data_IF_487922324336
#
_entry.id   IF_487922324336
#
_cell.length_a   1.000
_cell.length_b   1.000
_cell.length_c   1.000
_cell.angle_alpha   90.00
_cell.angle_beta   90.00
_cell.angle_gamma   90.00
#
_symmetry.space_group_name_H-M   'P 1'
#
loop_
_entity.id
_entity.type
_entity.pdbx_description
1 polymer ?
#
# COMPACT_ATOMS: atom_id res chain seq x y z
N UNK A 1 -2.90 23.70 -18.41
CA UNK A 1 -1.88 22.24 -17.93
C UNK A 1 -2.67 20.95 -17.34
N UNK A 2 -2.02 19.69 -17.38
CA UNK A 2 -2.99 18.31 -16.99
C UNK A 2 -1.50 17.54 -15.80
N UNK A 3 -2.04 17.61 -14.75
CA UNK A 3 -0.94 16.85 -14.17
C UNK A 3 -1.59 15.10 -14.14
N UNK A 4 -0.45 14.24 -14.76
CA UNK A 4 -0.88 12.78 -14.76
C UNK A 4 0.42 12.76 -13.66
N UNK A 5 -0.74 11.55 -12.38
CA UNK A 5 0.50 10.76 -12.05
C UNK A 5 -0.13 9.11 -11.73
N UNK A 6 1.47 8.60 -11.89
CA UNK A 6 1.26 6.80 -11.65
C UNK A 6 1.43 6.83 -10.09
N UNK A 7 0.32 5.35 -9.71
CA UNK A 7 -0.15 5.83 -8.57
C UNK A 7 0.31 4.01 -8.42
N UNK A 8 1.59 3.53 -7.56
CA UNK A 8 1.44 1.69 -7.67
C UNK A 8 1.29 1.16 -6.23
N UNK A 9 0.88 0.17 -5.87
CA UNK A 9 0.73 -0.32 -4.90
C UNK A 9 1.60 -2.02 -4.66
N UNK A 10 2.60 -1.95 -3.44
CA UNK A 10 2.98 -2.89 -3.64
C UNK A 10 2.82 -3.23 -1.88
N UNK A 11 2.57 -4.92 -1.81
CA UNK A 11 1.82 -5.21 -0.49
C UNK A 11 3.79 -6.27 -0.08
N UNK A 12 3.75 -6.54 1.06
CA UNK A 12 4.77 -7.22 1.38
C UNK A 12 4.42 -7.64 2.93
N UNK A 13 5.50 -8.75 2.90
CA UNK A 13 5.47 -9.50 4.12
C UNK A 13 6.79 -9.80 4.68
N UNK A 14 6.39 -10.11 6.01
CA UNK A 14 7.90 -10.72 6.74
C UNK A 14 8.21 -11.86 6.49
N UNK A 15 9.47 -12.34 5.75
CA UNK A 15 9.71 -13.59 5.48
C UNK A 15 10.43 -14.30 6.92
N UNK A 16 10.26 -14.08 7.74
CA UNK A 16 10.84 -14.43 9.28
C UNK A 16 12.08 -14.49 9.65
N UNK A 17 12.82 -13.87 8.67
CA UNK A 17 14.78 -13.43 8.90
C UNK A 17 15.15 -11.94 8.67
N UNK A 18 13.92 -11.27 9.12
CA UNK A 18 14.18 -9.92 9.34
C UNK A 18 13.99 -9.21 8.41
N UNK A 19 13.86 -9.81 7.26
CA UNK A 19 13.14 -9.01 5.96
C UNK A 19 12.02 -8.55 5.30
N UNK A 20 11.50 -8.12 4.62
CA UNK A 20 10.12 -8.35 4.08
C UNK A 20 10.08 -8.91 2.07
N UNK A 21 9.03 -9.64 1.99
CA UNK A 21 8.95 -10.03 0.62
C UNK A 21 7.81 -9.81 0.06
N UNK A 22 8.34 -9.62 -1.15
CA UNK A 22 6.56 -9.60 -2.05
C UNK A 22 5.68 -10.13 -2.24
N UNK A 23 4.35 -9.69 -1.71
CA UNK A 23 3.42 -10.80 -1.76
C UNK A 23 3.26 -11.13 -3.80
N UNK A 24 2.81 -12.25 -3.38
CA UNK A 24 2.58 -13.24 -4.94
C UNK A 24 1.01 -12.91 -5.38
N UNK A 25 0.73 -12.05 -6.74
CA UNK A 25 -0.46 -11.90 -7.40
C UNK A 25 -0.55 -12.74 -8.41
N UNK A 26 -1.59 -13.42 -8.42
CA UNK A 26 -1.98 -13.71 -9.77
C UNK A 26 -3.60 -13.27 -10.36
N UNK A 27 -4.23 -14.55 -11.18
CA UNK A 27 -5.50 -13.55 -12.06
C UNK A 27 -6.13 -13.45 -10.96
N UNK A 28 -6.49 -13.74 -9.92
CA UNK A 28 -6.99 -13.71 -8.79
C UNK A 28 -7.38 -12.21 -7.68
N UNK A 29 -6.05 -12.21 -7.54
CA UNK A 29 -5.79 -11.39 -6.60
C UNK A 29 -4.36 -11.35 -5.78
N UNK A 30 -4.05 -10.48 -5.04
CA UNK A 30 -2.97 -10.67 -4.02
C UNK A 30 -2.96 -12.04 -2.95
N UNK A 31 -2.09 -13.03 -2.59
CA UNK A 31 -1.99 -13.94 -2.16
C UNK A 31 -1.54 -13.56 -0.50
N UNK A 32 -2.36 -13.46 0.48
CA UNK A 32 -1.59 -13.49 1.83
C UNK A 32 -2.11 -14.01 2.65
N UNK A 33 -0.70 -14.14 3.62
CA UNK A 33 -0.57 -15.01 4.48
C UNK A 33 -1.41 -14.62 5.74
N UNK A 34 -1.85 -15.44 6.67
CA UNK A 34 -2.24 -15.30 7.87
C UNK A 34 -1.17 -15.05 9.16
N UNK A 35 -1.50 -14.58 10.09
CA UNK A 35 -0.58 -14.03 11.35
C UNK A 35 0.77 -13.53 10.86
N UNK A 36 0.73 -12.85 9.29
CA UNK A 36 2.05 -12.17 9.15
C UNK A 36 1.83 -10.65 8.89
N UNK A 37 3.07 -10.32 9.78
CA UNK A 37 3.48 -8.29 9.67
C UNK A 37 3.38 -8.39 7.73
N UNK A 38 2.51 -7.45 7.72
CA UNK A 38 2.66 -7.08 6.23
C UNK A 38 3.20 -5.41 5.95
N UNK A 39 3.67 -4.92 4.72
CA UNK A 39 3.97 -3.53 4.62
C UNK A 39 3.73 -3.51 3.48
N UNK A 40 2.74 -1.82 3.12
CA UNK A 40 2.31 -1.48 2.20
C UNK A 40 2.93 -0.79 1.33
N UNK A 41 3.35 -0.61 0.67
CA UNK A 41 4.32 0.31 -0.18
C UNK A 41 3.89 1.00 -1.30
N UNK A 42 3.35 2.24 -1.29
CA UNK A 42 2.78 3.01 -2.25
C UNK A 42 4.12 3.45 -3.06
N UNK A 43 4.19 3.83 -4.29
CA UNK A 43 4.89 4.59 -4.80
C UNK A 43 4.15 5.41 -5.88
N UNK A 44 4.19 6.70 -5.91
CA UNK A 44 3.56 7.98 -6.84
C UNK A 44 4.65 8.68 -7.71
N UNK A 45 4.53 8.39 -8.59
CA UNK A 45 4.85 9.27 -9.60
C UNK A 45 4.50 10.42 -10.77
N UNK A 46 4.56 11.51 -10.57
CA UNK A 46 4.50 12.21 -11.91
C UNK A 46 4.91 11.81 -13.49
N UNK A 47 3.88 11.51 -14.16
CA UNK A 47 4.36 11.03 -15.39
C UNK A 47 4.13 11.85 -16.41
N UNK A 48 3.05 13.23 -16.40
CA UNK A 48 3.33 14.53 -16.98
C UNK A 48 4.13 15.20 -17.25
N UNK A 49 5.25 15.37 -18.09
CA UNK A 49 5.92 16.50 -18.23
C UNK A 49 5.81 18.07 -19.50
N UNK A 50 4.67 18.19 -19.45
CA UNK A 50 4.17 19.66 -20.18
C UNK A 50 3.95 20.40 -18.57
N UNK A 51 4.50 20.25 -17.33
CA UNK A 51 4.39 21.43 -16.49
C UNK A 51 5.49 20.81 -15.31
N UNK A 52 5.75 22.30 -13.75
CA UNK A 52 6.26 22.02 -12.99
C UNK A 52 6.37 20.50 -12.15
N UNK A 53 6.93 19.76 -11.56
CA UNK A 53 7.00 19.46 -10.77
C UNK A 53 6.57 18.93 -9.78
N UNK A 54 5.31 18.24 -9.17
CA UNK A 54 4.72 18.86 -7.65
C UNK A 54 5.46 17.46 -7.23
N UNK A 55 5.00 18.01 -5.83
CA UNK A 55 5.57 16.80 -4.68
C UNK A 55 4.62 16.73 -3.65
N UNK A 56 4.25 15.56 -2.75
CA UNK A 56 3.76 15.81 -1.79
C UNK A 56 4.00 16.22 -0.49
N UNK A 57 3.58 17.52 -0.25
CA UNK A 57 4.34 18.10 1.25
C UNK A 57 3.61 17.36 2.63
N UNK A 58 2.70 17.15 2.21
CA UNK A 58 1.87 16.19 3.36
C UNK A 58 1.18 15.06 2.87
N UNK A 59 1.44 13.72 3.79
CA UNK A 59 0.82 12.78 3.38
C UNK A 59 0.35 12.15 5.05
N UNK A 60 -1.27 12.52 5.55
CA UNK A 60 -0.73 11.36 7.05
C UNK A 60 -0.85 10.41 7.00
N UNK A 61 -1.29 9.44 6.11
CA UNK A 61 -0.63 8.36 6.27
C UNK A 61 -1.29 7.27 5.00
N UNK A 62 -1.56 5.70 5.43
CA UNK A 62 -2.21 4.95 4.73
C UNK A 62 -3.32 4.31 5.51
N UNK A 63 -5.05 4.34 4.61
CA UNK A 63 -5.88 4.02 5.40
C UNK A 63 -6.13 2.57 4.74
N UNK A 64 -6.35 1.51 5.53
CA UNK A 64 -6.62 0.15 4.90
C UNK A 64 -8.32 -0.47 5.85
N UNK A 65 -8.95 -1.19 4.50
CA UNK A 65 -10.52 -1.84 5.31
C UNK A 65 -10.60 -2.97 4.38
N UNK A 66 -11.13 -3.53 5.36
CA UNK A 66 -11.65 -4.76 4.36
C UNK A 66 -12.94 -4.46 3.46
N UNK A 67 -13.03 -5.34 2.55
CA UNK A 67 -14.44 -4.64 1.32
C UNK A 67 -14.14 -3.96 0.51
N UNK A 68 -15.28 -3.29 0.18
CA UNK A 68 -15.60 -2.31 -1.17
C UNK A 68 -16.45 -1.32 -0.73
N UNK A 69 -16.60 -0.44 -1.39
CA UNK A 69 -17.26 1.10 -1.06
C UNK A 69 -17.06 1.12 0.90
N UNK A 70 -16.14 0.82 1.62
CA UNK A 70 -16.48 1.29 2.92
C UNK A 70 -16.64 2.56 3.27
N UNK A 71 -17.03 3.18 4.45
CA UNK A 71 -17.04 4.23 4.46
C UNK A 71 -15.77 4.70 5.47
N UNK A 72 -15.68 6.14 5.16
CA UNK A 72 -14.69 6.50 5.85
C UNK A 72 -14.12 6.17 7.59
N UNK A 73 -15.20 6.11 8.10
CA UNK A 73 -15.77 5.20 9.24
C UNK A 73 -14.35 4.26 10.20
N UNK A 74 -15.02 3.93 8.73
CA UNK A 74 -14.76 2.19 9.24
C UNK A 74 -12.74 1.86 8.43
N UNK A 75 -12.10 2.79 8.17
CA UNK A 75 -10.79 2.82 7.57
C UNK A 75 -9.90 3.02 9.00
N UNK A 76 -8.42 2.10 8.88
CA UNK A 76 -7.95 1.68 9.73
C UNK A 76 -6.28 2.88 8.75
N UNK A 77 -6.01 3.48 9.90
CA UNK A 77 -5.06 3.94 9.92
C UNK A 77 -3.40 3.34 10.01
N UNK A 78 -2.63 3.04 9.34
CA UNK A 78 -1.66 1.86 9.47
C UNK A 78 -0.24 3.05 9.63
N UNK A 79 0.13 2.17 10.95
CA UNK A 79 1.92 2.82 11.07
C UNK A 79 2.65 3.06 10.04
N UNK A 80 2.69 4.96 9.43
CA UNK A 80 3.62 4.80 8.98
C UNK A 80 5.00 4.68 8.98
N UNK A 81 5.70 4.05 8.35
CA UNK A 81 7.26 3.74 8.54
C UNK A 81 8.03 4.75 7.79
N UNK A 82 7.97 4.95 6.63
CA UNK A 82 8.82 6.30 5.71
C UNK A 82 8.06 6.74 4.30
N UNK A 83 8.38 8.31 4.76
CA UNK A 83 7.81 9.08 3.72
C UNK A 83 9.34 9.77 3.00
N UNK A 84 9.91 9.29 2.11
CA UNK A 84 10.81 9.67 1.01
C UNK A 84 10.47 10.12 -0.79
N UNK A 85 11.82 10.75 -0.82
CA UNK A 85 11.73 11.12 -2.25
C UNK A 85 12.43 10.33 -2.30
N UNK A 86 12.54 9.53 -3.25
CA UNK A 86 13.73 8.49 -3.63
C UNK A 86 14.84 9.54 -4.50
N UNK A 87 16.20 9.68 -3.88
CA UNK A 87 17.30 10.42 -4.39
C UNK A 87 18.06 9.81 -4.77
N UNK A 88 18.10 8.41 -6.01
CA UNK A 88 18.97 8.04 -6.64
C UNK A 88 18.31 8.37 -8.13
N UNK A 89 19.25 9.14 -8.78
CA UNK A 89 19.76 9.33 -9.99
C UNK A 89 18.36 10.38 -11.01
N UNK A 90 18.72 10.97 -12.58
CA UNK A 90 17.73 12.08 -12.50
C UNK A 90 16.80 11.57 -13.17
N UNK A 91 16.40 10.10 -12.63
CA UNK A 91 15.02 9.38 -13.42
C UNK A 91 14.17 9.31 -12.44
N UNK A 92 14.64 9.44 -10.85
CA UNK A 92 13.45 8.85 -9.72
C UNK A 92 13.65 9.94 -9.18
N UNK A 93 13.92 11.47 -9.36
CA UNK A 93 13.44 12.74 -8.73
C UNK A 93 11.99 13.30 -8.46
N UNK A 94 11.18 12.11 -8.95
CA UNK A 94 9.62 12.62 -9.23
C UNK A 94 8.42 11.50 -8.57
N UNK A 95 9.32 10.50 -7.40
CA UNK A 95 8.52 9.82 -7.47
C UNK A 95 8.64 10.06 -5.83
N UNK A 96 7.77 9.39 -5.13
CA UNK A 96 7.29 9.46 -3.82
C UNK A 96 6.75 8.21 -3.51
N UNK A 97 7.74 7.76 -2.66
CA UNK A 97 7.41 6.75 -1.60
C UNK A 97 7.39 6.70 -0.10
N UNK A 98 5.84 5.90 -0.26
CA UNK A 98 5.18 5.78 1.15
C UNK A 98 5.24 4.73 1.74
N UNK A 99 5.82 4.09 2.72
CA UNK A 99 5.46 2.74 3.84
C UNK A 99 5.00 2.61 4.75
N UNK A 100 3.55 2.01 5.21
CA UNK A 100 3.43 1.88 6.25
C UNK A 100 2.91 0.17 6.54
N UNK A 101 3.16 0.01 8.07
CA UNK A 101 2.89 -1.59 8.55
C UNK A 101 1.62 -1.97 8.68
N UNK A 102 0.85 -2.95 8.50
CA UNK A 102 -0.15 -3.59 8.70
C UNK A 102 0.46 -4.68 9.75
N UNK A 103 -0.41 -4.22 11.39
CA UNK A 103 -0.04 -5.48 12.03
C UNK A 103 -1.38 -6.47 12.26
N UNK A 104 -0.95 -7.92 11.55
CA UNK A 104 -2.13 -9.27 11.83
C UNK A 104 -2.91 -9.18 13.15
N UNK A 105 -2.65 -8.50 13.74
CA UNK A 105 -2.57 -9.03 15.84
C UNK A 105 -4.03 -7.44 15.64
N UNK A 106 -4.10 -6.70 15.42
CA UNK A 106 -5.04 -6.15 15.42
C UNK A 106 -6.26 -6.24 14.90
N UNK A 107 -7.35 -5.99 16.02
CA UNK A 107 -9.01 -6.52 15.83
C UNK A 107 -9.35 -6.03 14.66
N UNK A 108 -9.35 -4.80 13.99
CA UNK A 108 -9.91 -4.05 12.85
C UNK A 108 -9.26 -4.88 11.61
N UNK A 109 -8.22 -5.98 11.53
CA UNK A 109 -8.15 -6.30 10.06
C UNK A 109 -8.21 -8.02 10.46
N UNK A 110 -8.77 -8.36 11.64
CA UNK A 110 -9.52 -9.76 11.89
C UNK A 110 -10.14 -10.20 10.26
N UNK A 111 -11.15 -9.25 9.82
CA UNK A 111 -11.62 -9.64 8.40
C UNK A 111 -10.68 -10.05 7.13
N UNK A 112 -9.89 -9.28 7.38
CA UNK A 112 -8.54 -9.89 6.16
C UNK A 112 -8.08 -10.22 6.56
N UNK A 113 -7.49 -11.14 7.86
CA UNK A 113 -6.70 -11.91 8.34
C UNK A 113 -7.09 -13.67 8.32
N UNK A 114 -8.13 -13.96 8.07
CA UNK A 114 -8.68 -15.69 7.91
C UNK A 114 -8.34 -16.15 6.28
N UNK A 115 -8.27 -17.32 6.32
CA UNK A 115 -8.67 -18.23 5.33
C UNK A 115 -9.32 -17.70 4.09
N UNK A 116 -9.32 -17.46 2.70
CA UNK A 116 -10.45 -17.17 1.97
C UNK A 116 -10.66 -18.35 1.22
N UNK A 117 -12.43 -18.57 1.76
CA UNK A 117 -12.64 -19.93 1.26
C UNK A 117 -12.23 -19.60 -0.95
N UNK A 118 -12.05 -20.96 -1.18
CA UNK A 118 -11.75 -21.06 -3.15
C UNK A 118 -12.52 -20.73 -3.59
N UNK A 119 -13.72 -20.26 -3.37
CA UNK A 119 -14.83 -20.21 -4.47
C UNK A 119 -15.13 -18.24 -3.95
N UNK A 120 -15.10 -17.70 -2.84
CA UNK A 120 -15.19 -16.35 -2.69
C UNK A 120 -13.63 -15.53 -2.55
N UNK A 121 -14.39 -14.10 -2.84
CA UNK A 121 -13.23 -13.02 -2.89
C UNK A 121 -13.37 -12.48 -2.16
N UNK A 122 -11.91 -12.24 -1.42
CA UNK A 122 -12.00 -11.11 0.06
C UNK A 122 -10.99 -10.12 -1.05
N UNK A 123 -12.42 -8.52 -0.40
CA UNK A 123 -11.69 -7.19 -1.15
C UNK A 123 -11.09 -6.66 0.60
N UNK A 124 -10.67 -5.67 -0.04
CA UNK A 124 -9.70 -4.45 0.57
C UNK A 124 -9.87 -3.40 -0.09
N UNK A 125 -9.85 -2.47 0.51
CA UNK A 125 -9.59 -0.97 0.52
C UNK A 125 -8.49 -0.12 0.72
N UNK A 126 -7.51 0.97 -0.02
CA UNK A 126 -6.34 1.45 0.59
C UNK A 126 -6.92 2.55 0.10
N UNK A 127 -6.53 3.62 0.92
CA UNK A 127 -6.38 5.14 0.72
C UNK A 127 -5.34 5.74 1.15
#
# INVERSE_FOLDING_TARGET
LMYVFEVSLEIKEDDGKGSFTTVGKDKNGFRLKLNVEKQLCLSIRQVSDNGPQLFIERCFGVLVAAGRHVRHSDMQLLEMKEQGASNSTSHERNCTLISASWDPTEPSFEPLNIETPKELKQYMTVA
#
